data_IF_472043706997
#
_entry.id   IF_472043706997
#
_cell.length_a   1.000
_cell.length_b   1.000
_cell.length_c   1.000
_cell.angle_alpha   90.00
_cell.angle_beta   90.00
_cell.angle_gamma   90.00
#
_symmetry.space_group_name_H-M   'P 1'
#
loop_
_entity.id
_entity.type
_entity.pdbx_description
1 polymer ?
#
# COMPACT_ATOMS: atom_id res chain seq x y z
N UNK A 1 5.54 2.71 57.03
CA UNK A 1 5.64 2.23 56.19
C UNK A 1 5.45 1.80 54.63
N UNK A 2 6.49 2.07 53.66
CA UNK A 2 6.10 2.80 52.74
C UNK A 2 6.20 1.80 51.61
N UNK A 3 5.54 2.28 50.27
CA UNK A 3 5.14 1.88 48.55
C UNK A 3 3.29 0.51 48.88
N UNK A 4 3.27 1.57 48.12
CA UNK A 4 1.92 0.76 46.76
C UNK A 4 2.24 0.70 45.75
N UNK A 5 3.30 -0.22 44.82
CA UNK A 5 3.32 0.25 43.79
C UNK A 5 2.40 0.32 42.58
N UNK A 6 2.45 1.57 42.12
CA UNK A 6 1.59 2.17 40.97
C UNK A 6 2.72 1.75 39.30
N UNK A 7 2.01 0.65 38.87
CA UNK A 7 2.04 0.40 37.46
C UNK A 7 1.41 1.13 36.72
N UNK A 8 2.57 2.02 36.34
CA UNK A 8 2.46 2.93 34.88
C UNK A 8 2.82 2.19 33.80
N UNK A 9 1.88 1.65 32.51
CA UNK A 9 2.25 1.54 31.67
C UNK A 9 1.72 2.71 30.93
N UNK A 10 2.66 3.80 29.62
CA UNK A 10 2.87 4.19 28.93
C UNK A 10 1.69 3.92 27.47
N UNK A 11 0.97 5.00 27.92
CA UNK A 11 -0.25 4.89 26.27
C UNK A 11 0.68 6.31 25.88
N UNK A 12 1.70 5.39 24.73
CA UNK A 12 2.09 6.14 23.19
C UNK A 12 0.87 5.92 22.28
N UNK A 13 0.31 7.14 22.61
CA UNK A 13 -1.05 7.51 21.39
C UNK A 13 -0.50 8.25 20.42
N UNK A 14 0.35 7.82 19.55
CA UNK A 14 0.77 8.48 18.02
C UNK A 14 0.58 8.01 16.80
N UNK A 15 -1.10 7.57 16.72
CA UNK A 15 -1.21 7.38 15.03
C UNK A 15 -2.82 8.02 15.11
N UNK A 16 -2.57 9.63 14.83
CA UNK A 16 -2.95 10.51 14.47
C UNK A 16 -3.43 10.19 12.73
N UNK A 17 -4.56 10.00 11.92
CA UNK A 17 -4.92 9.47 10.85
C UNK A 17 -4.39 10.71 10.17
N UNK A 18 -3.93 10.60 8.91
CA UNK A 18 -3.52 11.60 7.86
C UNK A 18 -4.83 11.57 6.98
N UNK A 19 -5.65 11.18 7.35
CA UNK A 19 -7.02 11.00 6.88
C UNK A 19 -8.28 12.09 7.09
N UNK A 20 -7.81 13.25 8.18
CA UNK A 20 -8.12 14.25 8.39
C UNK A 20 -8.07 15.28 7.63
N UNK A 21 -6.73 15.67 6.96
CA UNK A 21 -6.11 16.41 6.05
C UNK A 21 -7.00 16.63 4.20
N UNK A 22 -7.67 15.61 4.07
CA UNK A 22 -8.05 16.24 2.46
C UNK A 22 -10.26 16.18 2.85
N UNK A 23 -10.55 16.98 3.90
CA UNK A 23 -12.03 16.99 4.04
C UNK A 23 -13.02 16.45 2.89
N UNK A 24 -12.89 15.34 2.89
CA UNK A 24 -14.16 14.02 2.12
C UNK A 24 -15.19 13.60 2.87
N UNK A 25 -16.10 13.76 1.93
CA UNK A 25 -17.03 13.16 3.10
C UNK A 25 -17.08 11.44 3.04
N UNK A 26 -17.37 10.67 3.98
CA UNK A 26 -17.55 9.52 3.90
C UNK A 26 -18.24 9.07 3.79
N UNK A 27 -19.25 9.48 2.93
CA UNK A 27 -20.81 9.15 2.42
C UNK A 27 -21.09 8.48 0.85
N UNK A 28 -19.89 8.71 0.01
CA UNK A 28 -19.77 7.85 -0.52
C UNK A 28 -19.00 6.66 -1.73
N UNK A 29 -19.31 6.24 -0.50
CA UNK A 29 -18.87 4.30 -0.58
C UNK A 29 -19.91 3.51 -0.73
N UNK A 30 -21.03 3.55 -2.10
CA UNK A 30 -21.96 2.82 -2.31
C UNK A 30 -21.86 1.64 -1.83
N UNK A 31 -22.17 0.68 -0.88
CA UNK A 31 -21.98 -1.04 -0.56
C UNK A 31 -22.92 -1.33 -1.80
N UNK A 32 -23.07 -2.64 -2.36
CA UNK A 32 -24.09 -3.47 -3.08
C UNK A 32 -23.94 -4.69 -2.11
N UNK A 33 -24.97 -5.19 -1.58
CA UNK A 33 -25.45 -5.57 -0.55
C UNK A 33 -25.77 -7.10 -0.94
N UNK A 34 -25.27 -7.63 -2.09
CA UNK A 34 -25.80 -9.23 -1.98
C UNK A 34 -24.39 -10.23 -2.93
N UNK A 35 -23.31 -10.45 -1.99
CA UNK A 35 -22.54 -11.29 -2.66
C UNK A 35 -21.78 -12.11 -1.35
N UNK A 36 -21.15 -13.49 -1.69
CA UNK A 36 -20.68 -13.88 -0.52
C UNK A 36 -18.97 -13.83 -0.20
N UNK A 37 -18.92 -12.69 -1.00
CA UNK A 37 -17.86 -11.82 -0.71
C UNK A 37 -17.51 -10.89 0.29
N UNK A 38 -16.35 -10.82 0.88
CA UNK A 38 -16.16 -9.55 1.73
C UNK A 38 -16.36 -8.45 1.50
N UNK A 39 -16.85 -7.12 2.05
CA UNK A 39 -17.07 -6.13 1.40
C UNK A 39 -16.16 -5.23 0.83
N UNK A 40 -16.32 -4.79 0.16
CA UNK A 40 -15.01 -3.86 -0.38
C UNK A 40 -15.52 -2.57 -1.15
N UNK A 41 -14.66 -1.56 -0.24
CA UNK A 41 -15.17 -0.45 -1.16
C UNK A 41 -14.13 0.12 -2.44
N UNK A 42 -14.64 0.73 -3.49
CA UNK A 42 -14.33 1.14 -4.65
C UNK A 42 -14.44 2.46 -4.87
N UNK A 43 -13.37 3.16 -5.28
CA UNK A 43 -13.35 4.50 -6.13
C UNK A 43 -12.66 4.74 -7.34
N UNK A 44 -13.22 5.44 -7.86
CA UNK A 44 -12.25 5.92 -9.05
C UNK A 44 -11.66 7.36 -8.74
N UNK A 45 -10.41 7.73 -8.60
CA UNK A 45 -9.23 8.79 -8.66
C UNK A 45 -10.04 9.73 -9.76
N UNK A 46 -9.70 11.24 -10.03
CA UNK A 46 -10.03 12.06 -11.09
C UNK A 46 -8.86 11.81 -11.89
N UNK A 47 -7.13 11.03 -11.51
CA UNK A 47 -6.58 10.77 -12.16
C UNK A 47 -6.68 9.54 -13.90
N UNK A 48 -7.90 9.01 -12.97
CA UNK A 48 -8.51 7.45 -13.46
C UNK A 48 -8.09 5.85 -13.02
N UNK A 49 -7.26 6.73 -11.75
CA UNK A 49 -6.67 5.32 -11.40
C UNK A 49 -7.82 4.58 -10.45
N UNK A 50 -8.19 3.24 -10.53
CA UNK A 50 -9.08 2.49 -9.69
C UNK A 50 -8.51 1.62 -8.42
N UNK A 51 -8.79 2.28 -7.05
CA UNK A 51 -8.70 2.17 -5.70
C UNK A 51 -10.14 1.37 -5.24
N UNK A 52 -9.08 -0.24 -4.80
CA UNK A 52 -10.05 -1.14 -4.37
C UNK A 52 -9.48 -1.04 -2.88
N UNK A 53 -10.85 -1.28 -1.87
CA UNK A 53 -10.57 -1.38 -0.25
C UNK A 53 -11.44 -2.36 0.29
N UNK A 54 -10.56 -3.16 0.92
CA UNK A 54 -11.18 -4.29 1.64
C UNK A 54 -10.84 -3.84 3.26
N UNK A 55 -11.27 -3.70 4.04
CA UNK A 55 -10.80 -2.98 5.57
C UNK A 55 -11.21 -4.33 6.20
N UNK A 56 -10.70 -4.77 6.96
CA UNK A 56 -10.92 -6.12 8.05
C UNK A 56 -9.99 -5.41 9.18
N UNK A 57 -10.90 -5.35 10.75
CA UNK A 57 -10.21 -5.26 11.77
C UNK A 57 -9.94 -6.33 12.80
N UNK A 58 -9.82 -7.33 12.03
CA UNK A 58 -9.28 -8.69 13.08
C UNK A 58 -7.86 -8.83 13.11
N UNK A 59 -7.22 -7.94 12.07
CA UNK A 59 -5.17 -8.18 12.30
C UNK A 59 -5.08 -7.06 11.97
N UNK A 60 -4.14 -6.11 12.98
CA UNK A 60 -3.45 -4.86 12.81
C UNK A 60 -2.69 -4.79 11.67
N UNK A 61 -3.22 -5.25 10.33
CA UNK A 61 -1.52 -5.45 9.05
C UNK A 61 -2.44 -4.77 7.63
N UNK A 62 -1.58 -3.86 7.34
CA UNK A 62 -1.90 -3.31 6.07
C UNK A 62 -1.24 -3.95 5.10
N UNK A 63 -2.28 -4.22 3.64
CA UNK A 63 -1.13 -4.39 2.54
C UNK A 63 -1.65 -3.53 1.19
N UNK A 64 -0.66 -3.19 0.79
CA UNK A 64 -0.95 -2.09 -0.36
C UNK A 64 -0.54 -2.92 -1.76
N UNK A 65 -0.99 -2.80 -2.80
CA UNK A 65 -0.61 -3.77 -3.99
C UNK A 65 -0.79 -2.83 -4.99
N UNK A 66 0.07 -2.53 -5.80
CA UNK A 66 -0.52 -1.32 -7.06
C UNK A 66 0.20 -2.62 -8.62
N UNK A 67 -1.12 -2.58 -9.47
CA UNK A 67 -1.34 -3.35 -10.21
C UNK A 67 -1.03 -2.48 -11.42
N UNK A 68 -0.02 -2.27 -12.81
CA UNK A 68 -0.04 -1.60 -13.64
C UNK A 68 -0.50 -2.64 -15.14
N UNK A 69 -1.48 -2.45 -15.18
CA UNK A 69 -1.75 -3.29 -16.48
C UNK A 69 -0.55 -2.86 -18.05
N UNK A 70 0.43 -2.94 -17.76
CA UNK A 70 1.45 -3.34 -18.61
C UNK A 70 2.56 -4.48 -18.13
N UNK A 71 2.50 -5.40 -19.12
CA UNK A 71 3.70 -6.34 -18.37
C UNK A 71 4.37 -6.80 -19.95
N UNK A 72 5.29 -8.19 -19.68
CA UNK A 72 6.14 -8.23 -20.84
C UNK A 72 5.56 -8.38 -22.08
N UNK A 73 4.34 -8.91 -22.05
CA UNK A 73 4.01 -8.67 -23.71
C UNK A 73 3.85 -7.19 -24.26
N UNK A 74 3.66 -5.87 -23.53
CA UNK A 74 4.12 -5.04 -23.95
C UNK A 74 5.44 -4.11 -24.13
N UNK A 75 6.75 -4.99 -23.95
CA UNK A 75 7.48 -4.79 -24.22
C UNK A 75 7.33 -4.11 -25.60
N UNK A 76 8.37 -2.66 -26.33
CA UNK A 76 8.63 -2.53 -27.37
C UNK A 76 9.52 -3.96 -28.31
N UNK A 77 9.32 -4.34 -29.28
CA UNK A 77 9.78 -5.20 -30.59
C UNK A 77 11.39 -4.94 -30.32
N UNK A 78 12.52 -5.63 -29.93
CA UNK A 78 14.00 -5.44 -30.04
C UNK A 78 14.26 -4.84 -28.35
N UNK A 79 13.19 -5.04 -27.84
CA UNK A 79 13.51 -4.09 -26.22
C UNK A 79 13.02 -5.70 -25.04
N UNK A 80 13.10 -6.36 -25.14
CA UNK A 80 12.64 -7.52 -24.68
C UNK A 80 12.88 -7.27 -23.55
N UNK A 81 12.29 -7.44 -22.13
CA UNK A 81 12.68 -7.41 -20.35
C UNK A 81 12.71 -6.15 -20.01
N UNK A 82 12.07 -5.12 -20.86
CA UNK A 82 11.92 -3.52 -20.73
C UNK A 82 10.98 -3.83 -18.99
N UNK A 83 9.68 -4.42 -19.33
CA UNK A 83 8.86 -4.53 -18.04
C UNK A 83 9.60 -4.86 -17.06
N UNK A 84 10.26 -6.08 -17.02
CA UNK A 84 11.27 -6.24 -15.75
C UNK A 84 12.21 -5.53 -15.05
N UNK A 85 13.04 -5.26 -15.88
CA UNK A 85 14.16 -4.27 -15.45
C UNK A 85 13.17 -2.55 -15.24
N UNK A 86 12.15 -2.52 -15.82
CA UNK A 86 11.59 -1.69 -14.83
C UNK A 86 11.26 -1.42 -13.34
N UNK A 87 10.32 -3.06 -13.25
CA UNK A 87 9.82 -3.09 -11.87
C UNK A 87 10.95 -3.28 -11.29
N UNK A 88 12.46 -3.92 -11.69
CA UNK A 88 13.42 -3.92 -10.86
C UNK A 88 13.98 -2.79 -10.27
N UNK A 89 13.76 -1.73 -11.09
CA UNK A 89 14.20 -0.48 -11.25
C UNK A 89 13.58 0.62 -10.01
N UNK A 90 12.15 0.36 -9.83
CA UNK A 90 11.40 1.19 -9.16
C UNK A 90 11.40 0.74 -7.16
N UNK A 91 12.17 -0.14 -6.94
CA UNK A 91 12.75 -0.33 -5.69
C UNK A 91 14.45 0.34 -5.73
N UNK A 92 15.06 0.88 -6.60
CA UNK A 92 16.19 1.35 -6.64
C UNK A 92 16.48 2.41 -6.35
N UNK A 93 15.01 3.53 -5.56
CA UNK A 93 15.08 4.79 -5.01
C UNK A 93 14.51 5.88 -6.10
N UNK A 94 14.11 7.10 -5.36
CA UNK A 94 13.37 7.91 -6.01
C UNK A 94 14.12 9.56 -6.38
N UNK A 95 13.83 10.59 -6.79
CA UNK A 95 14.34 11.41 -6.60
C UNK A 95 14.33 12.04 -5.25
N UNK A 96 14.10 11.30 -4.76
CA UNK A 96 13.41 12.10 -2.69
C UNK A 96 14.30 10.94 -1.94
N UNK A 97 14.29 9.61 -2.77
CA UNK A 97 14.79 8.67 -1.19
C UNK A 97 15.53 7.83 -2.06
N UNK A 98 16.63 7.47 -1.07
CA UNK A 98 17.89 6.16 -2.37
C UNK A 98 16.78 4.98 -1.99
N UNK A 99 17.76 3.96 -2.15
CA UNK A 99 17.45 2.24 -2.24
C UNK A 99 17.20 2.08 -0.66
N UNK A 100 18.81 2.72 -0.59
CA UNK A 100 18.83 2.02 1.04
C UNK A 100 18.02 2.94 2.37
N UNK A 101 17.41 4.43 1.91
CA UNK A 101 16.53 4.72 2.85
C UNK A 101 15.12 4.28 2.61
N UNK A 102 14.65 3.79 1.20
CA UNK A 102 13.89 3.02 1.40
C UNK A 102 13.64 1.55 2.01
N UNK A 103 14.24 0.57 1.59
CA UNK A 103 14.90 -0.29 2.52
C UNK A 103 14.88 -0.05 3.99
N UNK A 104 15.45 0.69 4.68
CA UNK A 104 15.75 1.17 6.10
C UNK A 104 14.58 1.28 6.56
N UNK A 105 13.31 2.26 5.89
CA UNK A 105 11.89 2.68 6.50
C UNK A 105 11.38 1.08 6.57
N UNK A 106 10.89 0.49 5.12
CA UNK A 106 10.57 -0.59 5.43
C UNK A 106 11.01 -1.82 6.01
N UNK A 107 12.11 -1.83 6.73
CA UNK A 107 12.78 -2.71 7.67
C UNK A 107 12.24 -1.92 8.81
N UNK A 108 12.57 -1.05 9.12
CA UNK A 108 11.78 -0.48 10.76
C UNK A 108 10.26 -0.43 11.04
N UNK A 109 9.52 -0.56 10.20
CA UNK A 109 7.99 -1.34 10.30
C UNK A 109 7.94 -2.69 10.08
N UNK A 110 8.76 -3.70 10.03
CA UNK A 110 8.66 -5.00 9.78
C UNK A 110 8.25 -5.23 8.61
N UNK A 111 8.32 -4.38 7.41
CA UNK A 111 7.55 -4.56 6.23
C UNK A 111 7.98 -5.66 5.58
N UNK A 112 7.24 -5.44 4.20
CA UNK A 112 8.31 -6.04 3.02
C UNK A 112 7.93 -4.83 1.76
N UNK A 113 8.61 -4.71 0.72
CA UNK A 113 8.67 -4.12 -0.30
C UNK A 113 9.33 -4.74 -1.62
N UNK A 114 8.44 -5.25 -2.91
CA UNK A 114 8.49 -5.75 -3.96
C UNK A 114 8.09 -5.56 -4.75
N UNK A 115 8.99 -5.26 -6.25
CA UNK A 115 8.12 -4.90 -7.77
C UNK A 115 8.45 -6.26 -8.53
N UNK A 116 7.54 -6.41 -9.19
CA UNK A 116 7.81 -7.49 -10.23
C UNK A 116 6.75 -7.52 -11.27
N UNK A 117 7.34 -7.84 -12.74
CA UNK A 117 6.53 -8.17 -13.83
C UNK A 117 6.29 -9.25 -14.55
N UNK A 118 5.06 -9.59 -14.58
CA UNK A 118 4.46 -10.63 -15.30
C UNK A 118 4.42 -10.71 -16.73
N UNK A 119 3.25 -11.19 -17.37
CA UNK A 119 2.98 -11.49 -18.76
C UNK A 119 2.06 -10.10 -18.81
N UNK A 120 0.96 -9.68 -18.26
CA UNK A 120 -0.04 -8.59 -18.65
C UNK A 120 0.07 -7.99 -17.66
N UNK A 121 0.56 -8.09 -16.35
CA UNK A 121 1.03 -6.86 -15.97
C UNK A 121 2.10 -6.77 -14.88
N UNK A 122 2.23 -5.61 -14.32
CA UNK A 122 3.73 -5.02 -13.52
C UNK A 122 3.15 -4.54 -11.86
N UNK A 123 3.61 -5.81 -10.99
CA UNK A 123 2.79 -5.27 -9.08
C UNK A 123 3.96 -4.30 -8.75
N UNK A 124 3.49 -4.29 -7.62
CA UNK A 124 4.65 -3.20 -6.34
C UNK A 124 3.39 -3.71 -5.50
N UNK A 125 4.16 -4.59 -4.21
CA UNK A 125 3.78 -4.63 -2.82
C UNK A 125 4.61 -4.63 -1.82
#
# INVERSE_FOLDING_TARGET
>A
MRSTVKTSFLRLAVITPVVAAMGLPVSSFASHDDAPFPRYGSRRLESGLKVIVHEDHELPVVRLEVMIRAGSVDDPVGKEGMAAFTAATLTEGTDTRSAIQIAETIDFVGGSLGADAGYDATYLS
#
